data_IF_058730539154
#
_entry.id   IF_058730539154
#
_cell.length_a   1.000
_cell.length_b   1.000
_cell.length_c   1.000
_cell.angle_alpha   90.00
_cell.angle_beta   90.00
_cell.angle_gamma   90.00
#
_symmetry.space_group_name_H-M   'P 1'
#
loop_
_entity.id
_entity.type
_entity.pdbx_description
1 polymer ?
#
# COMPACT_ATOMS: atom_id res chain seq x y z
N UNK A 1 -13.26 2.02 10.63
CA UNK A 1 -11.53 2.53 10.40
C UNK A 1 -10.92 1.31 10.23
N UNK A 2 -9.98 1.37 9.21
CA UNK A 2 -9.13 0.01 9.14
C UNK A 2 -8.15 -0.03 9.92
N UNK A 3 -8.65 -0.63 11.91
CA UNK A 3 -7.27 -0.67 12.39
C UNK A 3 -6.38 -1.81 11.90
N UNK A 4 -4.77 -0.74 11.71
CA UNK A 4 -3.97 -1.54 12.18
C UNK A 4 -4.14 -1.54 13.66
N UNK A 5 -3.51 -3.20 14.72
CA UNK A 5 -3.29 -2.90 15.78
C UNK A 5 -2.67 -2.16 16.23
N UNK A 6 -2.76 -1.30 17.55
CA UNK A 6 -2.12 -0.30 17.76
C UNK A 6 -2.15 1.10 17.64
N UNK A 7 -2.31 1.32 16.58
CA UNK A 7 -2.77 2.71 16.19
C UNK A 7 -3.63 3.20 15.20
N UNK A 8 -3.55 4.55 14.90
CA UNK A 8 -4.68 5.31 13.88
C UNK A 8 -3.82 4.93 13.24
N UNK A 9 -3.44 3.96 11.87
CA UNK A 9 -2.70 3.59 11.02
C UNK A 9 -2.46 3.95 10.03
N UNK A 10 -1.64 5.63 10.05
CA UNK A 10 -1.46 6.18 8.77
C UNK A 10 0.10 6.01 8.18
N UNK A 11 0.76 4.92 9.15
CA UNK A 11 1.98 4.27 9.06
C UNK A 11 1.65 2.76 8.60
N UNK A 12 2.82 1.97 8.02
CA UNK A 12 3.42 1.09 7.99
C UNK A 12 3.66 0.50 9.76
N UNK A 13 3.36 -0.51 9.97
CA UNK A 13 2.96 -1.33 11.51
C UNK A 13 5.16 -1.47 11.44
N UNK A 14 5.37 -1.09 13.25
CA UNK A 14 6.75 -1.63 13.19
C UNK A 14 6.68 -2.91 13.73
N UNK A 15 7.23 -3.86 12.99
CA UNK A 15 7.95 -5.26 13.22
C UNK A 15 8.49 -4.95 14.79
N UNK A 16 7.72 -5.65 15.76
CA UNK A 16 8.59 -5.57 17.09
C UNK A 16 9.08 -7.38 17.74
N UNK A 17 8.61 -7.92 16.39
CA UNK A 17 8.77 -9.52 16.75
C UNK A 17 8.78 -9.99 15.79
N UNK A 18 10.60 -10.19 15.42
CA UNK A 18 11.25 -11.29 14.73
C UNK A 18 11.68 -11.57 13.08
N UNK A 19 11.31 -11.04 12.42
CA UNK A 19 11.73 -11.15 10.85
C UNK A 19 12.93 -9.81 10.83
N UNK A 20 13.37 -9.15 11.08
CA UNK A 20 14.64 -8.33 11.46
C UNK A 20 15.33 -8.80 11.93
N UNK A 21 16.93 -8.66 11.51
CA UNK A 21 17.74 -9.32 11.78
C UNK A 21 18.77 -8.34 12.59
N UNK A 22 18.32 -6.70 11.81
CA UNK A 22 19.19 -6.05 12.87
C UNK A 22 18.67 -5.20 13.75
N UNK A 23 19.46 -4.77 14.74
CA UNK A 23 19.27 -4.26 15.94
C UNK A 23 17.84 -2.85 16.21
N UNK A 24 17.03 -2.90 15.31
CA UNK A 24 16.34 -1.59 14.62
C UNK A 24 14.59 -1.71 14.79
N UNK A 25 13.69 -0.59 14.73
CA UNK A 25 12.59 -0.61 14.20
C UNK A 25 12.37 -1.12 13.02
N UNK A 26 11.55 -2.28 12.40
CA UNK A 26 11.62 -2.52 10.80
C UNK A 26 10.25 -2.19 10.43
N UNK A 27 9.67 -1.68 9.49
CA UNK A 27 8.59 -1.74 8.48
C UNK A 27 8.06 -3.20 8.43
N UNK A 28 6.97 -3.46 9.06
CA UNK A 28 5.95 -4.07 8.47
C UNK A 28 5.18 -4.26 7.23
N UNK A 29 5.04 -5.13 6.07
CA UNK A 29 4.03 -5.08 5.19
C UNK A 29 3.60 -6.35 4.47
N UNK A 30 2.90 -6.40 3.34
CA UNK A 30 2.92 -7.83 2.96
C UNK A 30 3.86 -8.77 2.42
N UNK A 31 4.85 -7.46 2.40
CA UNK A 31 6.80 -8.00 1.73
C UNK A 31 7.66 -8.23 2.82
N UNK A 32 8.11 -9.30 2.71
CA UNK A 32 9.24 -9.73 3.02
C UNK A 32 10.38 -8.64 2.81
N UNK A 33 10.45 -8.52 1.58
CA UNK A 33 11.94 -7.50 1.16
C UNK A 33 11.57 -5.70 1.66
N UNK A 34 10.51 -5.42 2.40
CA UNK A 34 10.25 -4.03 2.71
C UNK A 34 11.13 -3.22 3.03
N UNK A 35 12.20 -3.87 3.90
CA UNK A 35 13.30 -3.61 4.67
C UNK A 35 14.49 -3.15 3.79
N UNK A 36 14.70 -4.52 2.80
CA UNK A 36 15.96 -4.23 2.11
C UNK A 36 16.67 -2.56 1.53
N UNK A 37 15.86 -1.70 1.36
CA UNK A 37 16.07 -0.10 0.60
C UNK A 37 15.15 0.88 1.46
N UNK A 38 15.37 1.83 1.96
CA UNK A 38 14.45 2.95 1.91
C UNK A 38 13.49 3.13 0.98
N UNK A 39 13.80 3.55 0.04
CA UNK A 39 13.16 3.55 -1.53
C UNK A 39 11.39 2.97 -1.30
N UNK A 40 12.09 1.09 -0.85
CA UNK A 40 11.03 0.14 -0.91
C UNK A 40 10.36 0.10 0.36
N UNK A 41 10.54 0.99 1.30
CA UNK A 41 9.68 0.75 2.36
C UNK A 41 8.85 2.24 2.07
N UNK A 42 9.55 3.37 1.37
CA UNK A 42 9.12 4.26 1.35
C UNK A 42 7.79 3.80 -0.02
N UNK A 43 7.86 3.55 -0.85
CA UNK A 43 7.05 3.13 -1.78
C UNK A 43 5.44 2.55 -0.98
N UNK A 44 6.09 1.28 0.01
CA UNK A 44 5.12 0.43 0.69
C UNK A 44 4.39 1.70 1.44
N UNK A 45 4.62 2.26 2.20
CA UNK A 45 4.08 3.41 2.86
C UNK A 45 3.32 4.25 2.23
N UNK A 46 3.67 4.32 1.17
CA UNK A 46 3.12 5.35 -0.22
C UNK A 46 1.60 4.74 0.31
N UNK A 47 1.75 3.45 -0.55
CA UNK A 47 0.53 2.35 -1.04
C UNK A 47 -0.54 2.13 0.26
N UNK A 48 0.04 2.03 1.67
CA UNK A 48 -0.89 1.95 2.63
C UNK A 48 -1.59 3.18 2.94
N UNK A 49 -0.76 3.97 2.88
CA UNK A 49 -1.33 5.64 2.95
C UNK A 49 -2.51 5.79 2.40
N UNK A 50 -2.17 5.48 1.00
CA UNK A 50 -3.44 5.57 -0.52
C UNK A 50 -4.60 4.87 -0.28
N UNK A 51 -4.37 3.31 0.71
CA UNK A 51 -5.34 2.84 0.80
C UNK A 51 -6.21 3.43 1.89
N UNK A 52 -5.41 3.43 2.88
CA UNK A 52 -6.38 4.04 3.99
C UNK A 52 -6.89 5.25 3.51
N UNK A 53 -6.53 6.20 2.53
CA UNK A 53 -7.38 7.62 1.97
C UNK A 53 -8.69 6.95 1.36
N UNK A 54 -7.97 5.87 0.46
CA UNK A 54 -9.75 5.46 -0.52
C UNK A 54 -10.79 4.37 0.53
N UNK A 55 -9.91 3.70 1.52
CA UNK A 55 -10.92 3.62 2.48
C UNK A 55 -11.86 4.21 3.33
N UNK A 56 -11.30 5.91 3.94
CA UNK A 56 -11.98 7.18 4.66
C UNK A 56 -12.97 7.63 3.58
N UNK A 57 -12.83 7.89 2.21
CA UNK A 57 -13.55 8.33 1.13
C UNK A 57 -14.48 6.97 0.72
N UNK A 58 -14.59 6.10 0.43
CA UNK A 58 -15.18 5.09 0.45
C UNK A 58 -16.18 4.74 1.59
N UNK A 59 -15.88 5.46 3.08
CA UNK A 59 -16.96 5.15 4.37
C UNK A 59 -17.69 6.21 4.26
N UNK A 60 -17.39 7.34 3.79
CA UNK A 60 -17.98 8.55 3.58
C UNK A 60 -19.30 8.58 2.71
N UNK A 61 -19.19 8.16 1.78
CA UNK A 61 -19.96 7.72 0.77
C UNK A 61 -21.04 6.60 1.32
N UNK A 62 -20.41 5.50 1.38
CA UNK A 62 -20.90 3.88 1.87
C UNK A 62 -20.87 3.97 3.59
N UNK A 63 -21.85 4.77 3.69
CA UNK A 63 -21.93 4.48 5.56
C UNK A 63 -22.16 3.65 6.03
N UNK A 64 -23.02 2.59 5.55
CA UNK A 64 -23.64 1.04 5.44
C UNK A 64 -22.37 -0.05 5.32
N UNK A 65 -21.23 0.48 4.63
CA UNK A 65 -20.79 -0.74 4.55
C UNK A 65 -20.04 -1.33 5.48
N UNK A 66 -19.67 -2.59 5.58
CA UNK A 66 -19.11 -3.17 6.72
C UNK A 66 -17.39 -2.94 6.51
N UNK A 67 -16.60 -3.27 7.51
CA UNK A 67 -15.46 -2.60 6.98
C UNK A 67 -14.70 -3.98 6.23
N UNK A 68 -15.09 -5.20 6.17
CA UNK A 68 -14.40 -6.18 5.30
C UNK A 68 -14.66 -5.29 3.55
N UNK A 69 -15.59 -4.82 3.29
CA UNK A 69 -15.95 -4.21 2.25
C UNK A 69 -15.28 -3.18 1.41
N UNK A 70 -14.93 -2.30 3.02
CA UNK A 70 -14.22 -1.10 2.39
C UNK A 70 -12.94 -1.29 2.20
N UNK A 71 -12.44 -2.63 2.75
CA UNK A 71 -10.95 -2.75 2.72
C UNK A 71 -10.75 -3.51 1.18
N UNK A 72 -11.69 -4.25 0.70
CA UNK A 72 -11.71 -4.94 -0.27
C UNK A 72 -11.69 -4.20 -1.10
N UNK A 73 -12.50 -2.83 -1.09
CA UNK A 73 -13.06 -2.03 -2.20
C UNK A 73 -11.31 -1.22 -2.20
N UNK A 74 -11.19 -0.61 -1.52
CA UNK A 74 -10.32 0.01 -1.43
C UNK A 74 -8.44 -0.75 -2.40
N UNK A 75 -8.57 -1.71 -1.90
CA UNK A 75 -7.66 -2.95 -2.01
C UNK A 75 -8.12 -2.54 -4.13
N UNK A 76 -8.97 -3.05 -4.37
CA UNK A 76 -9.17 -2.60 -5.72
C UNK A 76 -8.81 -1.42 -6.55
N UNK A 77 -8.86 -0.91 -6.15
CA UNK A 77 -8.99 0.78 -6.31
C UNK A 77 -7.09 1.39 -6.36
N UNK A 78 -6.60 0.46 -5.07
CA UNK A 78 -5.38 0.90 -5.11
C UNK A 78 -4.54 -0.22 -6.40
N UNK A 79 -4.94 -1.42 -6.32
CA UNK A 79 -4.86 -2.41 -7.69
C UNK A 79 -4.41 -1.79 -8.99
N UNK A 80 -6.10 -0.92 -9.02
CA UNK A 80 -6.11 -0.79 -10.75
C UNK A 80 -5.20 0.69 -10.50
N UNK A 81 -4.88 1.45 -9.77
CA UNK A 81 -3.72 2.70 -9.46
C UNK A 81 -2.80 2.14 -9.89
N UNK A 82 -2.36 1.45 -9.16
CA UNK A 82 -0.82 0.38 -9.31
C UNK A 82 -0.29 -0.08 -10.76
N UNK A 83 -1.60 -0.73 -11.20
CA UNK A 83 -1.42 -1.36 -13.03
C UNK A 83 -1.39 -0.04 -13.71
N UNK A 84 -2.38 0.51 -13.64
CA UNK A 84 -2.21 2.58 -14.54
C UNK A 84 -0.83 2.75 -14.59
N UNK A 85 -0.02 3.00 -13.55
CA UNK A 85 0.92 3.63 -13.39
C UNK A 85 2.42 2.64 -14.24
N UNK A 86 2.03 1.43 -13.90
CA UNK A 86 3.16 0.38 -14.74
C UNK A 86 2.78 0.19 -16.04
N UNK A 87 1.51 0.44 -16.46
CA UNK A 87 1.28 -0.17 -17.92
C UNK A 87 1.41 1.41 -18.25
N UNK A 88 0.69 2.42 -18.43
CA UNK A 88 0.92 3.36 -18.71
C UNK A 88 1.64 4.58 -18.54
N UNK A 89 3.02 4.57 -17.65
CA UNK A 89 3.47 5.49 -17.22
C UNK A 89 4.85 4.63 -16.96
N UNK A 90 5.23 3.84 -16.57
CA UNK A 90 6.48 3.02 -16.12
C UNK A 90 7.38 2.23 -17.41
N UNK A 91 6.26 1.18 -17.79
CA UNK A 91 6.59 0.50 -19.21
C UNK A 91 6.76 1.12 -20.12
N UNK A 92 6.03 2.41 -20.84
CA UNK A 92 6.66 2.66 -21.78
C UNK A 92 7.80 3.74 -21.93
N UNK A 93 8.01 4.31 -20.41
CA UNK A 93 8.78 5.12 -19.97
C UNK A 93 10.44 4.34 -20.13
N UNK A 94 10.62 3.05 -19.59
CA UNK A 94 11.17 1.90 -19.95
C UNK A 94 11.56 1.43 -20.93
N UNK A 95 10.90 1.33 -22.08
CA UNK A 95 10.61 0.10 -23.12
C UNK A 95 10.57 0.77 -24.24
N UNK A 96 9.98 2.33 -24.53
CA UNK A 96 9.98 2.75 -25.53
C UNK A 96 8.33 2.94 -25.34
N UNK A 97 7.53 3.79 -26.13
CA UNK A 97 6.28 3.74 -26.42
C UNK A 97 6.11 3.15 -27.64
N UNK A 98 6.91 2.92 -28.96
CA UNK A 98 6.85 1.89 -30.04
C UNK A 98 6.66 0.38 -29.52
N UNK A 99 7.02 -0.05 -28.64
CA UNK A 99 7.29 -1.30 -28.10
C UNK A 99 6.25 -1.74 -27.15
N UNK A 100 5.27 -1.17 -26.97
CA UNK A 100 4.39 -1.38 -26.36
C UNK A 100 2.55 -1.26 -26.90
N UNK A 101 1.96 -2.18 -27.73
CA UNK A 101 0.91 -2.42 -28.52
C UNK A 101 -0.30 -2.32 -27.89
#
# INVERSE_FOLDING_TARGET
NLRTHGSTGELPQIDIKAKCQAEGRCALSGSDDVNILPGVTALHTIFIKQHNRMARLLREQNRHWPDAKLFEEARRIVIAQLQHITYNEFLPNMWGRENIK
#
